data_IF_536205768627
#
_entry.id   IF_536205768627
#
_cell.length_a   1.000
_cell.length_b   1.000
_cell.length_c   1.000
_cell.angle_alpha   90.00
_cell.angle_beta   90.00
_cell.angle_gamma   90.00
#
_symmetry.space_group_name_H-M   'P 1'
#
loop_
_entity.id
_entity.type
_entity.pdbx_description
1 polymer ?
#
# COMPACT_ATOMS: atom_id res chain seq x y z
N UNK A 1 -28.79 49.82 -1.99
CA UNK A 1 -29.35 51.09 -1.59
C UNK A 1 -27.60 51.29 -1.02
N UNK A 2 -27.31 52.37 -2.11
CA UNK A 2 -25.76 52.61 -1.85
C UNK A 2 -24.59 52.08 -2.27
N UNK A 3 -23.81 51.83 -3.10
CA UNK A 3 -22.87 52.91 -3.55
C UNK A 3 -22.10 53.46 -2.72
N UNK A 4 -20.74 53.45 -3.07
CA UNK A 4 -19.75 54.22 -2.64
C UNK A 4 -18.56 54.14 -3.38
N UNK A 5 -18.54 54.36 -5.18
CA UNK A 5 -17.19 54.59 -5.95
C UNK A 5 -16.56 55.55 -5.19
N UNK A 6 -14.93 55.25 -5.02
CA UNK A 6 -14.14 55.83 -5.28
C UNK A 6 -12.97 55.21 -5.78
N UNK A 7 -12.62 55.96 -6.92
CA UNK A 7 -11.84 56.06 -8.03
C UNK A 7 -10.80 56.79 -8.01
N UNK A 8 -9.39 56.55 -8.86
CA UNK A 8 -8.23 57.42 -8.21
C UNK A 8 -6.90 57.31 -7.61
N UNK A 9 -5.98 56.74 -8.19
CA UNK A 9 -5.34 57.73 -8.50
C UNK A 9 -4.21 56.98 -9.17
N UNK A 10 -3.94 57.36 -10.35
CA UNK A 10 -2.85 56.98 -11.47
C UNK A 10 -1.58 57.84 -10.47
N UNK A 11 -0.40 56.97 -10.59
CA UNK A 11 1.00 57.73 -10.30
C UNK A 11 1.89 57.02 -11.05
N UNK A 12 2.16 57.93 -12.79
CA UNK A 12 2.82 57.42 -13.87
C UNK A 12 4.29 57.85 -13.12
N UNK A 13 5.31 56.49 -13.14
CA UNK A 13 6.56 57.24 -12.41
C UNK A 13 7.54 56.73 -13.39
N UNK A 14 8.30 57.48 -13.90
CA UNK A 14 9.31 57.51 -14.88
C UNK A 14 10.23 55.98 -15.06
N UNK A 15 10.38 55.25 -15.95
CA UNK A 15 10.97 54.04 -16.36
C UNK A 15 12.59 55.31 -16.40
N UNK A 16 13.28 54.86 -15.42
CA UNK A 16 14.59 54.69 -15.53
C UNK A 16 15.23 53.58 -15.91
N UNK A 17 15.48 53.62 -17.16
CA UNK A 17 16.15 53.00 -18.26
C UNK A 17 17.85 52.89 -17.96
N UNK A 18 18.58 52.28 -16.84
CA UNK A 18 19.50 51.67 -16.26
C UNK A 18 19.67 50.54 -15.95
N UNK A 19 19.33 49.29 -16.30
CA UNK A 19 19.35 48.10 -16.10
C UNK A 19 21.04 47.47 -16.01
N UNK A 20 21.73 47.07 -15.19
CA UNK A 20 23.00 46.70 -15.02
C UNK A 20 23.04 45.64 -16.15
N UNK A 21 24.20 45.46 -17.08
CA UNK A 21 23.74 44.34 -17.93
C UNK A 21 24.38 43.43 -17.19
N UNK A 22 23.57 42.10 -16.86
CA UNK A 22 23.53 40.99 -15.78
C UNK A 22 23.94 39.63 -17.35
N UNK A 23 24.85 39.69 -17.62
CA UNK A 23 25.62 39.18 -18.70
C UNK A 23 24.98 37.55 -18.83
N UNK A 24 24.70 37.64 -19.80
CA UNK A 24 23.89 35.62 -20.73
C UNK A 24 24.53 34.52 -19.60
N UNK A 25 26.09 35.00 -19.29
CA UNK A 25 26.72 33.87 -18.31
C UNK A 25 26.09 33.28 -16.57
N UNK A 26 25.48 34.22 -16.29
CA UNK A 26 24.65 34.58 -14.45
C UNK A 26 23.51 32.98 -14.84
N UNK A 27 22.40 33.48 -16.03
CA UNK A 27 21.32 32.55 -16.43
C UNK A 27 21.74 31.41 -16.46
N UNK A 28 22.80 30.85 -17.00
CA UNK A 28 23.13 29.35 -17.18
C UNK A 28 23.66 28.64 -16.28
N UNK A 29 24.43 29.54 -15.30
CA UNK A 29 24.81 28.89 -13.90
C UNK A 29 23.75 28.54 -12.53
N UNK A 30 22.70 29.30 -12.62
CA UNK A 30 21.36 29.00 -11.88
C UNK A 30 20.61 27.92 -12.41
N UNK A 31 20.54 27.50 -13.29
CA UNK A 31 19.70 26.64 -13.91
C UNK A 31 20.17 25.24 -14.43
N UNK A 32 21.41 25.04 -13.24
CA UNK A 32 22.27 23.65 -13.24
C UNK A 32 21.91 23.26 -11.89
N UNK A 33 21.93 24.26 -11.03
CA UNK A 33 21.67 23.72 -9.48
C UNK A 33 20.25 23.53 -9.10
N UNK A 34 19.31 23.34 -10.50
CA UNK A 34 17.77 23.07 -10.31
C UNK A 34 17.53 21.44 -10.14
N UNK A 35 18.31 20.72 -10.90
CA UNK A 35 18.46 19.26 -11.04
C UNK A 35 18.72 17.99 -10.29
N UNK A 36 19.74 18.88 -8.98
CA UNK A 36 20.39 18.20 -8.15
C UNK A 36 19.31 17.77 -6.75
N UNK A 37 17.62 18.72 -6.51
CA UNK A 37 16.90 18.23 -5.33
C UNK A 37 16.11 17.18 -5.32
N UNK A 38 15.66 16.11 -6.21
CA UNK A 38 14.82 14.87 -6.45
C UNK A 38 15.43 13.39 -5.79
N UNK A 39 16.40 13.68 -5.69
CA UNK A 39 17.22 11.84 -5.12
C UNK A 39 17.29 11.64 -3.45
N UNK A 40 16.43 12.18 -2.82
CA UNK A 40 15.78 11.35 -1.74
C UNK A 40 15.07 10.09 -1.55
N UNK A 41 16.12 9.17 -1.23
CA UNK A 41 15.35 7.67 -1.11
C UNK A 41 13.65 7.73 -0.68
N UNK A 42 12.86 7.07 -1.26
CA UNK A 42 11.54 7.17 -0.63
C UNK A 42 11.75 6.61 0.68
N UNK A 43 10.58 7.17 1.44
CA UNK A 43 10.28 6.72 2.71
C UNK A 43 9.82 5.50 2.58
N UNK A 44 10.60 4.43 3.76
CA UNK A 44 10.41 3.06 3.55
C UNK A 44 9.58 2.46 5.04
N UNK A 45 9.10 3.80 5.68
CA UNK A 45 8.76 3.35 7.23
C UNK A 45 7.21 2.59 7.11
N UNK A 46 6.51 3.43 6.34
CA UNK A 46 5.20 3.33 6.37
C UNK A 46 4.52 1.89 5.78
N UNK A 47 5.23 1.59 4.13
CA UNK A 47 5.16 0.74 3.67
C UNK A 47 5.79 -0.69 4.38
N UNK A 48 6.94 -0.46 4.71
CA UNK A 48 7.39 -1.49 5.74
C UNK A 48 6.41 -2.16 6.78
N UNK A 49 6.06 -0.76 7.53
CA UNK A 49 5.06 -1.48 8.98
C UNK A 49 3.42 -1.65 8.36
N UNK A 50 3.06 -1.27 6.99
CA UNK A 50 1.55 -1.92 6.60
C UNK A 50 1.88 -3.22 6.24
N UNK A 51 3.57 -4.03 5.51
CA UNK A 51 3.57 -4.87 5.03
C UNK A 51 3.44 -5.79 6.70
N UNK A 52 4.39 -5.64 7.56
CA UNK A 52 4.76 -6.26 8.85
C UNK A 52 2.80 -6.47 9.63
N UNK A 53 2.22 -5.55 9.78
CA UNK A 53 0.98 -5.68 10.05
C UNK A 53 0.17 -6.42 9.26
N UNK A 54 0.05 -6.80 7.88
CA UNK A 54 -0.37 -7.55 7.29
C UNK A 54 0.03 -8.98 7.53
N UNK A 55 1.26 -9.35 6.99
CA UNK A 55 1.63 -10.37 7.62
C UNK A 55 1.63 -10.74 9.11
N UNK A 56 1.81 -10.22 10.10
CA UNK A 56 1.43 -10.44 11.58
C UNK A 56 -0.03 -11.00 11.86
N UNK A 57 -1.20 -10.00 11.20
CA UNK A 57 -2.54 -10.07 11.32
C UNK A 57 -3.13 -11.68 10.80
N UNK A 58 -2.01 -12.27 9.41
CA UNK A 58 -2.52 -13.06 8.78
C UNK A 58 -2.06 -14.35 9.20
N UNK A 59 -0.85 -13.97 10.23
CA UNK A 59 0.27 -15.23 10.75
C UNK A 59 -1.01 -15.99 12.03
N UNK A 60 -1.81 -15.66 12.06
CA UNK A 60 -2.86 -16.32 12.88
C UNK A 60 -2.82 -17.73 12.74
N UNK A 61 -3.33 -18.82 13.93
CA UNK A 61 -3.15 -20.25 13.97
C UNK A 61 -3.88 -20.53 12.92
N UNK A 62 -5.28 -19.79 12.68
CA UNK A 62 -6.17 -20.55 11.75
C UNK A 62 -5.86 -20.33 9.88
N UNK A 63 -4.93 -19.38 10.00
CA UNK A 63 -4.70 -19.38 8.54
C UNK A 63 -3.22 -20.28 8.24
N UNK A 64 -2.66 -20.30 9.39
CA UNK A 64 -1.22 -21.68 9.30
C UNK A 64 -1.57 -22.88 8.91
N UNK A 65 -2.46 -23.32 9.98
CA UNK A 65 -3.14 -24.25 9.45
C UNK A 65 -3.63 -24.85 8.12
N UNK A 66 -4.84 -23.84 7.69
CA UNK A 66 -5.62 -23.66 5.86
C UNK A 66 -4.77 -22.83 4.84
N UNK A 67 -4.03 -22.33 5.06
CA UNK A 67 -2.62 -21.85 3.93
C UNK A 67 -1.31 -21.63 4.44
N UNK A 68 -1.08 -22.63 4.76
CA UNK A 68 0.74 -22.55 5.09
C UNK A 68 1.63 -21.74 3.91
N UNK A 69 1.41 -22.56 3.12
CA UNK A 69 2.59 -21.99 1.77
C UNK A 69 2.45 -20.40 1.62
N UNK A 70 0.95 -20.22 1.00
CA UNK A 70 1.02 -18.57 0.54
C UNK A 70 1.16 -17.68 1.87
N UNK A 71 1.18 -18.29 3.28
CA UNK A 71 1.74 -17.54 4.16
C UNK A 71 3.05 -17.52 4.20
N UNK A 72 3.62 -18.90 4.30
CA UNK A 72 5.71 -18.62 3.94
C UNK A 72 5.80 -17.98 2.76
N UNK A 73 5.28 -17.77 1.66
CA UNK A 73 5.68 -16.98 0.50
C UNK A 73 5.75 -14.99 1.33
N UNK A 74 4.19 -14.79 2.23
CA UNK A 74 4.18 -13.40 2.42
C UNK A 74 5.65 -13.01 3.28
N UNK A 75 5.85 -13.89 4.33
CA UNK A 75 6.74 -13.76 5.81
C UNK A 75 7.86 -13.77 4.73
N UNK A 76 8.42 -14.99 3.60
CA UNK A 76 9.92 -14.74 3.22
C UNK A 76 9.96 -13.26 2.30
N UNK A 77 9.45 -12.65 1.36
CA UNK A 77 9.16 -11.59 1.04
C UNK A 77 9.31 -10.37 1.58
N UNK A 78 8.56 -10.96 2.77
CA UNK A 78 8.47 -9.05 3.99
C UNK A 78 10.23 -9.64 4.88
N UNK A 79 10.69 -10.71 5.03
CA UNK A 79 12.29 -10.60 5.17
C UNK A 79 13.22 -10.19 4.04
N UNK A 80 12.96 -10.63 3.09
CA UNK A 80 13.72 -9.89 1.70
C UNK A 80 13.58 -8.08 1.48
N UNK A 81 12.62 -8.06 1.92
CA UNK A 81 12.11 -6.68 1.84
C UNK A 81 13.40 -6.09 3.04
N UNK A 82 13.25 -6.34 4.06
CA UNK A 82 14.06 -5.80 5.26
C UNK A 82 15.55 -6.20 4.53
N UNK A 83 15.65 -7.10 4.10
CA UNK A 83 17.25 -7.41 3.91
C UNK A 83 17.84 -6.07 2.55
N UNK A 84 16.87 -5.87 1.98
CA UNK A 84 17.30 -5.13 0.23
C UNK A 84 17.21 -3.93 0.89
N UNK A 85 16.37 -3.53 2.30
CA UNK A 85 16.25 -2.08 2.80
C UNK A 85 18.09 -1.53 3.85
N UNK A 86 17.89 -3.04 4.61
CA UNK A 86 19.25 -2.57 4.82
C UNK A 86 20.46 -2.90 4.14
N UNK A 87 20.61 -2.95 3.08
CA UNK A 87 21.17 -2.93 1.85
C UNK A 87 21.42 -1.66 0.97
N UNK A 88 20.57 -0.61 1.50
CA UNK A 88 20.72 0.48 0.82
C UNK A 88 19.44 0.65 -0.54
N UNK A 89 18.86 -0.79 -0.69
CA UNK A 89 17.97 -0.60 -1.62
C UNK A 89 16.76 -0.36 -1.75
N UNK A 90 16.42 0.79 -1.56
CA UNK A 90 15.15 0.72 -1.06
C UNK A 90 13.57 1.03 -1.82
N UNK A 91 13.92 0.83 -3.16
CA UNK A 91 13.22 0.77 -4.35
C UNK A 91 12.87 -0.71 -4.44
N UNK A 92 13.87 -1.62 -4.00
CA UNK A 92 13.35 -3.03 -4.24
C UNK A 92 12.87 -3.43 -3.12
N UNK A 93 13.22 -3.12 -1.69
CA UNK A 93 12.96 -3.36 -0.16
C UNK A 93 11.07 -2.60 -0.35
N UNK A 94 11.12 -1.20 -0.63
CA UNK A 94 9.26 -1.51 -1.29
C UNK A 94 8.57 -2.42 -1.93
N UNK A 95 9.08 -2.57 -2.82
CA UNK A 95 7.97 -3.43 -4.14
C UNK A 95 7.95 -4.77 -2.97
N UNK A 96 9.18 -4.98 -2.53
CA UNK A 96 8.82 -6.76 -2.24
C UNK A 96 7.95 -6.35 -0.45
N UNK A 97 8.28 -5.11 0.25
CA UNK A 97 7.08 -5.17 1.09
C UNK A 97 5.47 -4.98 0.84
N UNK A 98 5.37 -4.29 -0.47
CA UNK A 98 4.30 -4.22 -1.58
C UNK A 98 3.28 -5.90 -1.50
N UNK A 99 3.99 -6.69 -2.10
CA UNK A 99 3.99 -7.86 -2.85
C UNK A 99 3.97 -8.94 -1.21
N UNK A 100 4.57 -8.85 -0.19
CA UNK A 100 4.21 -9.30 0.91
C UNK A 100 2.87 -8.82 1.81
N UNK A 101 2.55 -7.50 1.18
CA UNK A 101 0.86 -7.41 1.70
C UNK A 101 -0.05 -7.86 1.18
N UNK A 102 -0.24 -8.03 0.06
CA UNK A 102 -0.75 -8.81 -1.11
C UNK A 102 -0.88 -10.38 -0.79
N UNK A 103 0.74 -10.82 -0.96
CA UNK A 103 0.42 -12.48 -0.29
C UNK A 103 0.33 -12.85 1.39
N UNK A 104 0.05 -12.01 1.79
CA UNK A 104 -0.47 -11.79 2.99
C UNK A 104 -2.67 -12.38 3.15
N UNK A 105 -2.68 -11.22 2.42
CA UNK A 105 -4.24 -10.92 1.91
C UNK A 105 -4.58 -11.95 1.30
N UNK A 106 -3.55 -12.76 0.20
CA UNK A 106 -4.44 -13.92 -0.27
C UNK A 106 -4.42 -15.06 0.52
N UNK A 107 -3.18 -15.28 1.59
CA UNK A 107 -3.43 -16.38 2.49
C UNK A 107 -4.42 -16.16 3.60
N UNK A 108 -4.90 -15.17 4.09
CA UNK A 108 -6.08 -14.94 4.44
C UNK A 108 -7.19 -15.30 3.53
N UNK A 109 -7.82 -15.19 2.35
CA UNK A 109 -8.71 -15.64 1.82
C UNK A 109 -8.39 -16.83 1.49
N UNK A 110 -7.29 -17.11 0.76
CA UNK A 110 -7.21 -18.84 0.69
C UNK A 110 -7.55 -19.80 1.94
N UNK A 111 -7.31 -19.36 3.47
CA UNK A 111 -7.60 -19.92 4.71
C UNK A 111 -9.24 -19.93 4.45
N UNK A 112 -10.35 -18.28 4.50
CA UNK A 112 -11.32 -18.64 4.44
C UNK A 112 -11.85 -19.35 3.57
N UNK A 113 -11.61 -19.67 2.57
CA UNK A 113 -12.12 -20.33 1.45
C UNK A 113 -11.63 -21.88 1.38
N UNK A 114 -10.95 -22.01 2.73
CA UNK A 114 -10.96 -23.78 2.96
C UNK A 114 -11.81 -23.65 4.03
N UNK A 115 -11.82 -22.83 5.29
CA UNK A 115 -13.12 -23.53 6.06
C UNK A 115 -13.92 -23.50 5.77
N UNK A 116 -14.43 -22.18 4.50
CA UNK A 116 -15.88 -22.31 3.91
C UNK A 116 -16.19 -23.99 3.56
N UNK A 117 -15.00 -24.55 2.85
CA UNK A 117 -15.43 -26.03 1.80
C UNK A 117 -15.78 -26.85 2.66
N UNK A 118 -14.80 -26.60 4.31
CA UNK A 118 -15.03 -28.07 5.38
C UNK A 118 -16.50 -27.56 5.88
N UNK A 119 -16.94 -26.31 6.06
CA UNK A 119 -18.51 -26.09 6.86
C UNK A 119 -18.86 -26.39 5.63
N UNK A 120 -19.27 -26.47 4.15
CA UNK A 120 -20.01 -26.75 3.30
C UNK A 120 -20.14 -28.54 3.62
N UNK A 121 -19.29 -29.11 3.56
CA UNK A 121 -18.68 -30.70 3.55
C UNK A 121 -19.63 -31.21 5.07
N UNK A 122 -19.35 -30.61 5.99
CA UNK A 122 -20.37 -30.60 7.35
C UNK A 122 -21.47 -30.60 6.99
N UNK A 123 -21.94 -29.10 6.46
CA UNK A 123 -23.28 -29.18 6.78
C UNK A 123 -24.07 -30.39 5.70
N UNK A 124 -23.56 -30.86 4.66
CA UNK A 124 -23.81 -31.67 3.88
C UNK A 124 -24.14 -33.19 4.29
N UNK A 125 -23.41 -33.14 5.21
CA UNK A 125 -22.68 -34.57 5.75
C UNK A 125 -23.95 -34.72 7.31
N UNK A 126 -24.28 -34.01 8.00
CA UNK A 126 -25.25 -33.85 8.87
C UNK A 126 -26.55 -33.42 8.50
N UNK A 127 -26.91 -32.94 7.30
CA UNK A 127 -28.07 -32.89 6.42
C UNK A 127 -28.50 -34.24 6.26
N UNK A 128 -27.14 -35.47 5.62
CA UNK A 128 -27.73 -36.80 5.18
C UNK A 128 -27.67 -37.33 6.18
N UNK A 129 -27.15 -37.54 7.37
CA UNK A 129 -27.16 -38.38 8.53
C UNK A 129 -28.71 -38.01 8.90
N UNK A 130 -29.26 -36.69 9.18
CA UNK A 130 -30.43 -36.40 9.68
C UNK A 130 -31.32 -36.57 8.47
N UNK A 131 -31.46 -36.84 7.53
CA UNK A 131 -32.26 -37.24 6.41
C UNK A 131 -32.68 -39.04 6.55
N UNK A 132 -31.67 -40.00 6.68
CA UNK A 132 -31.54 -41.14 7.26
C UNK A 132 -32.27 -41.42 8.33
N UNK A 133 -32.16 -40.50 9.94
CA UNK A 133 -32.62 -41.12 10.54
C UNK A 133 -34.15 -40.66 10.55
N UNK A 134 -34.81 -39.77 9.98
CA UNK A 134 -35.97 -39.74 9.44
C UNK A 134 -36.57 -40.49 8.47
N UNK A 135 -35.78 -41.10 7.86
CA UNK A 135 -36.49 -42.56 7.04
C UNK A 135 -36.95 -43.33 8.24
N UNK A 136 -35.57 -43.60 9.17
CA UNK A 136 -35.58 -44.38 9.88
C UNK A 136 -36.94 -44.40 10.72
N UNK A 137 -37.00 -43.43 11.38
CA UNK A 137 -38.19 -42.75 12.15
C UNK A 137 -39.83 -43.38 11.58
N UNK A 138 -39.48 -43.50 10.14
CA UNK A 138 -41.15 -43.14 9.23
C UNK A 138 -41.31 -44.75 9.14
N UNK A 139 -40.37 -45.82 9.34
CA UNK A 139 -40.58 -46.88 8.36
C UNK A 139 -40.56 -47.51 9.78
N UNK A 140 -41.00 -47.50 11.33
CA UNK A 140 -41.35 -47.84 12.39
C UNK A 140 -42.86 -47.48 12.83
#
# INVERSE_FOLDING_TARGET
MNIHRTLHRRADAPLDRRGPAVGLGGLLLVATLAIGACASPPPTDVPMAVADAAVRRTSSTATGEMAPDQLRVATTKLADARAAIARGDAERGLRLAEQATVDAQVAELHAQAQRARQAATESEAAARALREELNRKAVR
#
